data_IF_214260683584
#
_entry.id   IF_214260683584
#
_cell.length_a   1.000
_cell.length_b   1.000
_cell.length_c   1.000
_cell.angle_alpha   90.00
_cell.angle_beta   90.00
_cell.angle_gamma   90.00
#
_symmetry.space_group_name_H-M   'P 1'
#
loop_
_entity.id
_entity.type
_entity.pdbx_description
1 polymer ?
#
# COMPACT_ATOMS: atom_id res chain seq x y z
N UNK A 1 -4.15 27.54 14.76
CA UNK A 1 -4.75 28.08 14.16
C UNK A 1 -3.87 27.33 12.66
N UNK A 2 -4.21 26.15 12.25
CA UNK A 2 -3.96 25.58 10.85
C UNK A 2 -4.29 26.69 9.90
N UNK A 3 -3.02 27.41 9.21
CA UNK A 3 -2.92 27.91 8.52
C UNK A 3 -2.69 27.11 7.39
N UNK A 4 -3.99 27.05 6.36
CA UNK A 4 -4.08 26.25 5.07
C UNK A 4 -4.20 26.98 4.02
N UNK A 5 -2.25 27.16 3.68
CA UNK A 5 -2.22 28.12 3.16
C UNK A 5 -2.95 28.30 1.52
N UNK A 6 -3.71 29.12 0.93
CA UNK A 6 -4.48 29.07 -0.43
C UNK A 6 -3.26 28.57 -1.06
N UNK A 7 -3.39 27.42 -2.14
CA UNK A 7 -2.38 26.60 -2.46
C UNK A 7 -2.97 27.34 -3.96
N UNK A 8 -1.87 28.02 -4.69
CA UNK A 8 -2.43 28.60 -5.82
C UNK A 8 -1.47 27.64 -6.82
N UNK A 9 -1.75 27.48 -8.43
CA UNK A 9 -1.38 26.29 -9.17
C UNK A 9 0.00 26.35 -9.22
N UNK A 10 0.16 24.57 -9.04
CA UNK A 10 1.11 24.23 -8.41
C UNK A 10 1.65 23.61 -10.25
N UNK A 11 3.22 23.47 -10.58
CA UNK A 11 3.83 23.44 -11.92
C UNK A 11 3.66 21.99 -11.68
N UNK A 12 3.25 20.92 -12.30
CA UNK A 12 3.84 19.84 -12.57
C UNK A 12 5.03 19.18 -12.84
N UNK A 13 5.56 18.17 -11.86
CA UNK A 13 7.14 18.02 -12.01
C UNK A 13 7.13 16.07 -12.66
N UNK A 14 6.30 15.66 -11.92
CA UNK A 14 6.18 13.61 -12.13
C UNK A 14 5.07 13.27 -11.10
N UNK A 15 4.39 11.87 -11.76
CA UNK A 15 3.77 10.82 -11.03
C UNK A 15 5.11 10.58 -10.33
N UNK A 16 4.26 10.00 -9.19
CA UNK A 16 5.14 9.25 -8.44
C UNK A 16 4.21 7.04 -8.53
N UNK A 17 3.20 7.17 -8.94
CA UNK A 17 2.40 6.24 -9.16
C UNK A 17 1.70 6.16 -10.43
N UNK A 18 1.07 4.89 -11.10
CA UNK A 18 0.96 4.60 -11.89
C UNK A 18 -0.69 4.05 -11.93
N UNK A 19 -1.48 4.06 -13.32
CA UNK A 19 -2.42 4.10 -13.54
C UNK A 19 -2.80 2.50 -13.41
N UNK A 20 -3.40 1.94 -12.61
CA UNK A 20 -3.97 0.54 -12.00
C UNK A 20 -3.23 0.57 -10.35
N UNK A 21 -2.66 1.23 -9.94
CA UNK A 21 -1.65 1.12 -8.84
C UNK A 21 -2.80 1.63 -7.53
N UNK A 22 -2.90 1.05 -6.93
CA UNK A 22 -3.29 1.24 -5.55
C UNK A 22 -2.60 1.93 -4.99
N UNK A 23 -3.08 3.05 -3.94
CA UNK A 23 -2.69 3.88 -3.07
C UNK A 23 -3.97 4.20 -1.83
N UNK A 24 -3.43 4.84 -0.67
CA UNK A 24 -3.78 4.57 0.50
C UNK A 24 -3.70 6.57 0.65
N UNK A 25 -4.72 6.66 1.34
CA UNK A 25 -4.51 7.86 2.28
C UNK A 25 -3.20 8.54 2.90
N UNK A 26 -2.84 9.68 2.54
CA UNK A 26 -1.31 9.96 2.72
C UNK A 26 -0.27 9.59 1.27
N UNK A 27 -0.57 8.80 0.82
CA UNK A 27 0.59 8.18 -0.50
C UNK A 27 1.28 9.36 -1.23
N UNK A 28 2.02 9.68 -1.99
CA UNK A 28 2.69 10.27 -2.49
C UNK A 28 2.10 9.88 -4.05
N UNK A 29 1.21 11.01 -4.48
CA UNK A 29 0.65 10.72 -6.02
C UNK A 29 1.53 11.42 -6.67
N UNK A 30 1.88 12.87 -7.21
CA UNK A 30 2.55 13.53 -8.03
C UNK A 30 3.43 14.09 -7.08
N UNK A 31 4.40 14.57 -7.58
CA UNK A 31 5.13 16.13 -7.07
C UNK A 31 4.95 17.15 -7.97
N UNK A 32 4.92 18.49 -7.53
CA UNK A 32 4.62 19.92 -8.11
C UNK A 32 5.23 20.97 -7.51
N UNK A 33 5.94 22.29 -8.02
CA UNK A 33 6.14 22.93 -7.69
C UNK A 33 5.68 24.14 -7.56
N UNK A 34 5.62 24.81 -6.45
CA UNK A 34 4.86 26.30 -6.25
C UNK A 34 5.67 27.65 -6.91
N UNK A 35 5.19 28.30 -6.46
CA UNK A 35 5.38 29.55 -7.24
C UNK A 35 7.18 30.56 -7.01
N UNK A 36 7.44 29.62 -5.70
CA UNK A 36 8.64 30.14 -4.82
C UNK A 36 9.73 29.34 -5.92
N UNK A 37 9.55 28.03 -6.36
CA UNK A 37 10.15 27.03 -6.69
C UNK A 37 10.76 25.77 -5.54
N UNK A 38 9.59 25.72 -4.73
CA UNK A 38 9.50 24.82 -3.40
C UNK A 38 8.72 23.35 -4.19
N UNK A 39 9.49 22.11 -4.06
CA UNK A 39 9.15 21.19 -4.32
C UNK A 39 7.92 20.48 -3.16
N UNK A 40 6.34 20.58 -3.83
CA UNK A 40 5.61 20.36 -2.71
C UNK A 40 4.69 18.70 -3.23
N UNK A 41 4.59 17.30 -2.63
CA UNK A 41 4.01 16.41 -2.61
C UNK A 41 3.01 16.72 -2.61
N UNK A 42 1.92 15.98 -3.36
CA UNK A 42 0.47 16.08 -3.01
C UNK A 42 0.16 14.57 -3.22
N UNK A 43 -0.61 14.13 -2.41
CA UNK A 43 -0.84 13.13 -1.46
C UNK A 43 -2.38 12.45 -2.09
N UNK A 44 -2.71 11.03 -1.47
CA UNK A 44 -3.75 10.76 -1.77
C UNK A 44 -4.95 10.88 -0.92
N UNK A 45 -6.38 11.83 -1.06
CA UNK A 45 -6.87 11.70 -0.09
C UNK A 45 -7.91 10.77 0.72
N UNK A 46 -8.02 9.96 0.27
CA UNK A 46 -8.66 8.76 0.32
C UNK A 46 -7.78 7.64 -0.22
N UNK A 47 -8.44 6.28 0.25
CA UNK A 47 -7.68 4.73 -0.37
C UNK A 47 -8.31 4.61 -1.93
N UNK A 48 -7.89 4.59 -2.25
CA UNK A 48 -8.02 4.40 -4.10
C UNK A 48 -7.35 3.28 -5.11
N UNK A 49 -8.13 3.19 -6.19
CA UNK A 49 -6.91 2.76 -7.01
C UNK A 49 -6.79 4.35 -8.27
N UNK A 50 -5.68 4.23 -8.78
CA UNK A 50 -5.47 5.41 -9.61
C UNK A 50 -6.30 4.93 -10.58
N UNK A 51 -7.37 5.80 -11.39
CA UNK A 51 -7.71 5.17 -12.69
C UNK A 51 -7.73 5.71 -13.90
N UNK A 52 -7.22 7.02 -13.31
CA UNK A 52 -6.67 8.21 -14.93
C UNK A 52 -5.59 9.10 -14.18
N UNK A 53 -4.50 9.26 -15.20
CA UNK A 53 -3.91 10.17 -14.70
C UNK A 53 -3.67 11.19 -15.63
N UNK A 54 -4.19 12.90 -15.70
CA UNK A 54 -4.14 13.87 -16.27
C UNK A 54 -2.58 13.64 -17.30
N UNK A 55 -3.02 13.60 -18.96
CA UNK A 55 -1.62 13.89 -19.40
C UNK A 55 -0.98 15.14 -19.48
N UNK A 56 -0.21 15.60 -18.36
CA UNK A 56 0.48 16.86 -17.85
C UNK A 56 2.13 16.81 -18.32
N UNK A 57 2.37 17.63 -18.67
CA UNK A 57 3.60 18.34 -19.38
C UNK A 57 4.10 18.52 -17.87
N UNK A 58 5.96 18.46 -17.81
CA UNK A 58 6.41 19.26 -16.85
C UNK A 58 6.38 21.21 -16.66
N UNK A 59 6.14 21.30 -16.37
CA UNK A 59 5.79 23.01 -16.14
C UNK A 59 4.27 22.64 -16.44
N UNK A 60 3.54 22.38 -16.41
CA UNK A 60 1.80 22.38 -16.56
C UNK A 60 1.18 22.83 -15.72
N UNK A 61 0.70 23.80 -15.18
CA UNK A 61 -0.44 24.22 -14.13
C UNK A 61 -1.24 23.29 -13.67
N UNK A 62 -1.08 22.74 -12.53
CA UNK A 62 -2.37 22.27 -12.03
C UNK A 62 -2.99 22.30 -10.85
N UNK A 63 -4.26 22.37 -9.96
CA UNK A 63 -4.52 22.67 -9.02
C UNK A 63 -4.50 20.97 -8.49
N UNK A 64 -4.10 20.64 -7.27
CA UNK A 64 -3.99 19.65 -6.33
C UNK A 64 -5.35 19.06 -5.41
N UNK A 65 -6.04 20.04 -5.23
CA UNK A 65 -7.02 20.03 -4.33
C UNK A 65 -8.77 20.27 -5.34
N UNK A 66 -8.49 19.99 -6.58
CA UNK A 66 -9.86 20.04 -7.25
C UNK A 66 -10.82 18.59 -7.66
N UNK A 67 -11.85 18.38 -7.80
CA UNK A 67 -12.05 17.24 -7.96
C UNK A 67 -11.87 16.90 -9.65
N UNK A 68 -11.91 17.92 -10.49
CA UNK A 68 -10.87 17.12 -11.35
C UNK A 68 -9.56 17.07 -11.63
N UNK A 69 -8.86 17.17 -10.32
CA UNK A 69 -7.77 16.89 -9.64
C UNK A 69 -6.53 16.29 -10.72
N UNK A 70 -5.28 16.25 -11.10
CA UNK A 70 -4.40 15.63 -11.87
C UNK A 70 -4.60 14.07 -11.89
N UNK A 71 -5.12 13.33 -10.81
CA UNK A 71 -5.20 11.87 -10.78
C UNK A 71 -6.02 11.86 -10.17
N UNK A 72 -7.13 10.69 -10.90
CA UNK A 72 -8.71 10.08 -10.16
C UNK A 72 -8.20 9.46 -9.56
N UNK A 73 -9.05 8.75 -8.44
CA UNK A 73 -9.16 8.11 -7.44
C UNK A 73 -10.68 7.07 -7.98
N UNK A 74 -10.44 5.95 -8.10
CA UNK A 74 -11.93 5.23 -8.21
C UNK A 74 -11.71 3.90 -7.24
N UNK A 75 -12.57 2.91 -6.67
CA UNK A 75 -13.02 2.02 -5.39
C UNK A 75 -11.43 1.39 -6.26
N UNK A 76 -11.22 0.74 -4.51
CA UNK A 76 -10.23 -0.42 -4.56
C UNK A 76 -10.76 -1.89 -4.87
N UNK A 77 -10.63 -2.41 -5.93
CA UNK A 77 -10.84 -3.89 -6.28
C UNK A 77 -10.12 -4.86 -5.15
N UNK A 78 -10.86 -5.00 -4.43
CA UNK A 78 -10.16 -6.10 -2.93
C UNK A 78 -11.13 -7.10 -2.24
N UNK A 79 -10.89 -7.39 -1.43
CA UNK A 79 -11.20 -8.77 -0.07
C UNK A 79 -12.57 -7.90 -0.03
N UNK A 80 -13.40 -8.17 -0.93
CA UNK A 80 -15.18 -8.74 -0.05
C UNK A 80 -15.70 -9.04 0.97
N UNK A 81 -14.50 -10.16 1.35
CA UNK A 81 -14.63 -10.47 2.57
C UNK A 81 -13.31 -10.70 2.98
N UNK A 82 -13.13 -11.35 4.25
CA UNK A 82 -11.82 -11.19 5.30
C UNK A 82 -10.98 -12.56 4.23
N UNK A 83 -9.72 -12.35 3.68
CA UNK A 83 -9.49 -13.29 3.08
C UNK A 83 -7.76 -13.41 3.33
N UNK A 84 -7.42 -15.25 3.93
CA UNK A 84 -6.53 -15.53 4.72
C UNK A 84 -5.19 -15.81 3.67
N UNK A 85 -4.09 -14.82 4.44
CA UNK A 85 -2.51 -15.52 3.46
C UNK A 85 -2.01 -16.85 4.51
N UNK A 86 -1.47 -17.23 3.42
CA UNK A 86 -0.98 -18.48 3.70
C UNK A 86 -0.03 -18.90 3.40
N UNK A 87 1.04 -19.22 4.81
CA UNK A 87 2.14 -19.86 4.87
C UNK A 87 2.71 -20.92 3.97
N UNK A 88 3.88 -21.10 3.61
CA UNK A 88 4.42 -22.88 3.08
C UNK A 88 4.50 -23.39 4.68
N UNK A 89 3.83 -24.89 4.29
CA UNK A 89 4.01 -25.74 5.61
C UNK A 89 5.57 -26.02 5.54
N UNK A 90 6.25 -26.78 7.00
CA UNK A 90 7.51 -26.92 6.88
C UNK A 90 8.32 -25.89 7.09
N UNK A 91 8.13 -24.71 6.98
CA UNK A 91 8.97 -23.21 7.23
C UNK A 91 8.94 -22.35 8.62
N UNK A 92 9.76 -21.99 8.86
CA UNK A 92 10.39 -21.11 9.95
C UNK A 92 9.87 -19.58 9.71
N UNK A 93 9.06 -18.94 10.45
CA UNK A 93 9.13 -17.94 10.83
C UNK A 93 9.96 -16.80 10.94
N UNK A 94 10.24 -15.75 10.03
CA UNK A 94 11.56 -14.59 10.13
C UNK A 94 11.18 -13.35 10.71
N UNK A 95 9.65 -13.08 9.98
CA UNK A 95 9.50 -11.57 10.18
C UNK A 95 8.26 -11.11 9.70
N UNK A 96 7.29 -10.46 9.93
CA UNK A 96 6.60 -9.83 9.16
C UNK A 96 7.41 -8.18 8.82
N UNK A 97 7.17 -8.04 7.18
CA UNK A 97 7.41 -6.95 6.39
C UNK A 97 6.22 -6.02 6.37
N UNK A 98 5.43 -6.33 6.73
CA UNK A 98 4.29 -5.42 7.23
C UNK A 98 3.64 -5.29 8.62
N UNK A 99 3.14 -3.75 8.75
CA UNK A 99 2.56 -3.72 10.38
C UNK A 99 0.59 -4.07 10.45
N UNK A 100 0.36 -4.54 11.28
CA UNK A 100 -1.13 -4.52 11.29
C UNK A 100 -2.01 -3.53 10.97
N UNK A 101 -2.91 -3.45 10.32
CA UNK A 101 -3.61 -2.21 9.66
C UNK A 101 -3.01 -1.40 8.77
N UNK A 102 -1.87 -1.79 8.05
CA UNK A 102 -1.24 -1.13 6.63
C UNK A 102 -2.02 -2.16 5.87
N UNK A 103 -2.22 -1.29 4.50
CA UNK A 103 -2.99 -1.65 3.29
C UNK A 103 -1.56 -2.53 2.52
N UNK A 104 -1.94 -3.60 1.79
CA UNK A 104 -1.63 -4.35 0.74
C UNK A 104 -2.61 -4.44 -0.50
N UNK A 105 -1.47 -4.54 -1.67
CA UNK A 105 -2.16 -4.96 -2.56
C UNK A 105 -1.78 -6.81 -3.32
N UNK A 106 -2.79 -7.08 -3.89
CA UNK A 106 -2.38 -8.28 -4.52
C UNK A 106 -1.41 -8.70 -4.51
N UNK A 107 -0.10 -9.64 -3.95
CA UNK A 107 0.72 -9.92 -4.34
C UNK A 107 2.27 -9.38 -3.83
N UNK A 108 1.42 -8.52 -2.70
CA UNK A 108 2.75 -7.32 -1.37
C UNK A 108 2.83 -9.02 -0.72
N UNK A 109 4.14 -8.65 -0.89
CA UNK A 109 5.29 -9.73 0.55
C UNK A 109 4.30 -9.13 1.90
N UNK A 110 4.21 -10.11 2.62
CA UNK A 110 3.31 -9.91 4.02
C UNK A 110 4.06 -10.05 5.09
N UNK A 111 5.20 -11.30 4.76
CA UNK A 111 6.34 -11.73 5.57
C UNK A 111 7.44 -12.54 5.29
N UNK A 112 8.13 -13.06 5.70
CA UNK A 112 9.43 -13.49 5.09
C UNK A 112 9.24 -14.92 6.00
N UNK A 113 9.54 -15.82 5.04
CA UNK A 113 9.82 -17.25 5.83
C UNK A 113 11.00 -18.15 5.07
N UNK A 114 11.66 -18.84 6.25
CA UNK A 114 12.81 -19.65 6.28
C UNK A 114 12.41 -21.09 5.96
N UNK A 115 14.01 -21.72 5.27
CA UNK A 115 13.48 -23.12 5.66
C UNK A 115 15.06 -23.69 6.44
N UNK A 116 14.09 -25.03 7.07
CA UNK A 116 15.11 -25.75 8.23
C UNK A 116 16.56 -25.74 7.99
N UNK A 117 17.35 -25.51 7.07
CA UNK A 117 18.25 -25.83 6.63
C UNK A 117 19.35 -24.73 5.80
N UNK A 118 18.61 -23.55 5.18
CA UNK A 118 19.45 -22.94 4.62
C UNK A 118 18.88 -20.60 4.54
N UNK A 119 19.93 -20.96 3.67
CA UNK A 119 19.40 -19.20 3.73
C UNK A 119 18.17 -18.19 3.08
N UNK A 120 17.69 -19.64 2.04
CA UNK A 120 16.41 -19.46 1.34
C UNK A 120 15.24 -18.78 2.29
N UNK A 121 14.66 -17.51 1.40
CA UNK A 121 13.93 -16.39 2.08
C UNK A 121 12.49 -16.66 0.76
N UNK A 122 11.08 -17.43 2.10
CA UNK A 122 10.18 -17.50 0.94
C UNK A 122 9.43 -16.41 1.47
N UNK A 123 8.69 -15.76 0.49
CA UNK A 123 8.03 -14.34 0.64
C UNK A 123 6.07 -15.03 0.80
N UNK A 124 5.63 -14.62 1.99
CA UNK A 124 4.12 -14.67 1.72
C UNK A 124 3.58 -13.29 1.07
N UNK A 125 2.80 -13.70 0.08
CA UNK A 125 2.12 -12.56 -0.59
C UNK A 125 0.69 -12.78 -0.24
N UNK A 126 0.50 -11.21 -0.24
CA UNK A 126 -0.93 -11.02 -0.25
C UNK A 126 -1.74 -11.64 -0.85
N UNK A 127 -2.89 -12.47 -0.90
CA UNK A 127 -4.03 -12.87 -1.72
C UNK A 127 -4.69 -11.96 -2.68
N UNK A 128 -5.07 -10.42 -1.91
CA UNK A 128 -5.84 -9.46 -1.93
C UNK A 128 -5.44 -8.47 -1.69
N UNK A 129 -5.94 -7.48 -2.44
CA UNK A 129 -5.37 -5.94 -2.14
C UNK A 129 -6.71 -5.78 -1.01
N UNK A 130 -7.02 -5.40 0.08
CA UNK A 130 -6.95 -4.44 1.16
C UNK A 130 -6.14 -4.37 2.69
N UNK A 131 -6.59 -4.34 3.73
CA UNK A 131 -6.04 -4.07 4.88
C UNK A 131 -5.45 -5.29 5.77
N UNK A 132 -4.12 -5.63 6.49
CA UNK A 132 -3.88 -6.59 7.23
C UNK A 132 -4.84 -6.30 8.39
N UNK A 133 -5.97 -6.99 8.54
CA UNK A 133 -6.94 -7.05 9.93
C UNK A 133 -5.93 -7.14 11.57
N UNK A 134 -5.18 -8.16 11.16
CA UNK A 134 -4.22 -9.53 12.55
C UNK A 134 -3.65 -9.72 11.67
N UNK A 135 -2.37 -10.34 12.51
CA UNK A 135 -1.66 -11.49 12.35
C UNK A 135 -1.73 -12.40 13.37
N UNK A 136 -1.69 -13.94 12.98
CA UNK A 136 -1.77 -15.09 13.53
C UNK A 136 -0.50 -14.60 14.87
N UNK A 137 -1.50 -15.29 16.32
CA UNK A 137 -0.55 -14.94 17.47
C UNK A 137 0.24 -15.80 17.81
N UNK A 138 1.65 -15.82 18.33
CA UNK A 138 2.36 -16.62 18.73
C UNK A 138 3.41 -16.79 17.52
N UNK A 139 3.54 -16.06 16.42
CA UNK A 139 4.35 -16.10 15.20
C UNK A 139 5.38 -14.86 16.18
N UNK A 140 6.44 -15.88 15.92
CA UNK A 140 7.95 -15.14 16.40
C UNK A 140 8.80 -15.77 15.76
N UNK A 141 10.11 -15.05 15.44
CA UNK A 141 11.39 -14.88 14.52
C UNK A 141 11.68 -16.41 15.07
N UNK A 142 12.23 -17.65 13.99
CA UNK A 142 12.87 -18.65 14.51
C UNK A 142 11.72 -19.88 15.22
N UNK A 143 10.71 -19.62 15.14
CA UNK A 143 9.37 -20.63 15.30
C UNK A 143 9.00 -21.49 14.13
N UNK A 144 8.72 -22.38 14.06
CA UNK A 144 8.06 -23.62 13.08
C UNK A 144 6.66 -23.26 12.88
N UNK A 145 6.45 -22.91 11.45
CA UNK A 145 4.66 -22.65 11.06
C UNK A 145 3.99 -23.80 11.14
N UNK A 146 4.17 -25.25 11.71
CA UNK A 146 3.24 -26.04 11.59
C UNK A 146 3.03 -26.24 12.98
N UNK A 147 3.84 -25.78 14.29
CA UNK A 147 3.87 -25.38 15.40
C UNK A 147 3.02 -24.83 15.58
N UNK A 148 2.87 -23.79 15.40
CA UNK A 148 2.32 -22.20 16.01
C UNK A 148 1.18 -22.35 15.35
N UNK A 149 1.05 -22.42 14.01
CA UNK A 149 -0.14 -22.10 12.64
C UNK A 149 -0.25 -22.97 12.14
N UNK A 150 -0.93 -24.45 12.17
CA UNK A 150 -1.41 -25.80 11.48
C UNK A 150 -2.10 -25.53 10.15
N UNK A 151 -3.14 -24.47 10.49
CA UNK A 151 -3.99 -24.22 9.01
C UNK A 151 -2.97 -23.59 8.42
N UNK A 152 -1.75 -23.36 8.81
CA UNK A 152 -0.74 -22.21 7.78
C UNK A 152 -1.57 -20.62 7.78
N UNK A 153 -2.51 -20.06 8.19
CA UNK A 153 -2.83 -18.95 8.33
C UNK A 153 -2.31 -18.17 9.12
N UNK A 154 -0.98 -17.34 8.69
CA UNK A 154 -0.41 -16.16 8.89
C UNK A 154 -0.58 -14.71 9.15
N UNK A 155 -1.70 -14.28 8.84
CA UNK A 155 -1.88 -12.85 8.74
C UNK A 155 -4.25 -12.80 7.60
N UNK A 156 -4.28 -11.74 8.06
CA UNK A 156 -6.07 -12.03 7.73
C UNK A 156 -6.09 -10.61 6.81
N UNK A 157 -6.48 -10.50 5.66
CA UNK A 157 -6.83 -9.27 5.37
C UNK A 157 -7.86 -9.05 4.67
N UNK A 158 -8.24 -7.88 5.70
CA UNK A 158 -10.06 -7.29 5.32
C UNK A 158 -10.54 -6.30 4.20
N UNK A 159 -11.27 -6.66 4.03
CA UNK A 159 -11.44 -5.12 3.03
C UNK A 159 -10.77 -3.75 3.71
N UNK A 160 -10.12 -3.15 2.50
CA UNK A 160 -10.23 -1.73 2.54
C UNK A 160 -11.21 -0.52 2.49
N UNK A 161 -11.57 0.42 3.41
CA UNK A 161 -12.83 1.60 3.32
C UNK A 161 -12.14 2.65 2.41
N UNK A 162 -13.08 3.44 1.32
CA UNK A 162 -12.18 4.49 1.04
C UNK A 162 -11.82 5.16 1.49
#
# INVERSE_FOLDING_TARGET
AVIQPSDGPLHFKTYEQAIGDVVLKGDPLLRGTDLFGAIKTVTAPQNGVITALLPLRPEDPFKPNEPSGPVSLGPIPGATEDTPAMAQPHTIFKEFVKEPLDAVTKGDVIAHLGKDTGSEVIEVLSPATGVIKSFKEGLKPGVDIDEVCPDQEIAIIGKLDP
#
